data_IF_443628945994
#
_entry.id   IF_443628945994
#
_cell.length_a   1.000
_cell.length_b   1.000
_cell.length_c   1.000
_cell.angle_alpha   90.00
_cell.angle_beta   90.00
_cell.angle_gamma   90.00
#
_symmetry.space_group_name_H-M   'P 1'
#
loop_
_entity.id
_entity.type
_entity.pdbx_description
1 polymer ?
#
# COMPACT_ATOMS: atom_id res chain seq x y z
N UNK A 1 10.72 17.91 -13.92
CA UNK A 1 9.87 17.61 -14.93
C UNK A 1 9.03 17.90 -14.40
N UNK A 2 8.05 17.64 -15.81
CA UNK A 2 6.26 18.56 -14.90
C UNK A 2 5.57 17.30 -15.58
N UNK A 3 5.09 16.84 -14.23
CA UNK A 3 3.99 15.81 -14.44
C UNK A 3 2.62 16.09 -14.51
N UNK A 4 1.78 15.40 -15.87
CA UNK A 4 0.36 15.74 -15.43
C UNK A 4 -0.43 15.19 -14.98
N UNK A 5 -1.28 15.71 -14.89
CA UNK A 5 -2.29 15.90 -13.23
C UNK A 5 -2.83 13.89 -13.52
N UNK A 6 -2.97 13.10 -14.73
CA UNK A 6 -3.43 11.56 -14.23
C UNK A 6 -2.11 11.21 -13.78
N UNK A 7 -0.98 11.72 -13.81
CA UNK A 7 0.46 10.82 -13.80
C UNK A 7 0.51 11.36 -12.51
N UNK A 8 0.08 12.27 -11.69
CA UNK A 8 0.58 12.62 -10.39
C UNK A 8 -0.93 12.19 -9.06
N UNK A 9 -1.82 11.80 -9.89
CA UNK A 9 -3.25 11.43 -9.36
C UNK A 9 -2.79 9.65 -9.10
N UNK A 10 -2.11 9.15 -10.13
CA UNK A 10 -1.57 7.85 -10.26
C UNK A 10 -0.42 7.30 -9.25
N UNK A 11 0.70 7.98 -9.33
CA UNK A 11 1.49 8.55 -8.34
C UNK A 11 1.25 8.74 -6.88
N UNK A 12 0.23 9.31 -6.34
CA UNK A 12 -0.04 9.32 -5.18
C UNK A 12 -0.73 8.22 -4.82
N UNK A 13 -1.78 7.42 -5.60
CA UNK A 13 -2.26 6.73 -5.38
C UNK A 13 -1.23 5.44 -4.73
N UNK A 14 -0.22 5.32 -5.65
CA UNK A 14 0.51 4.12 -5.76
C UNK A 14 1.85 4.24 -4.34
N UNK A 15 1.74 6.17 -4.11
CA UNK A 15 3.00 5.76 -2.31
C UNK A 15 2.37 5.90 -1.65
N UNK A 16 1.07 6.86 -1.73
CA UNK A 16 -0.13 7.16 -0.49
C UNK A 16 -1.20 5.86 -0.57
N UNK A 17 -0.69 4.85 0.37
CA UNK A 17 -1.22 3.58 0.62
C UNK A 17 -0.81 3.09 1.90
N UNK A 18 -1.92 2.62 2.38
CA UNK A 18 -1.20 2.03 3.23
C UNK A 18 -0.16 0.32 3.44
N UNK A 19 -0.64 -0.51 2.38
CA UNK A 19 0.82 -1.78 1.85
C UNK A 19 2.02 -1.16 2.06
N UNK A 20 1.85 0.74 1.01
CA UNK A 20 3.51 0.89 0.90
C UNK A 20 3.78 1.25 2.73
N UNK A 21 2.90 1.50 3.46
CA UNK A 21 3.63 2.41 4.64
C UNK A 21 4.11 1.35 5.61
N UNK A 22 2.98 -0.11 5.43
CA UNK A 22 3.41 -1.03 6.01
C UNK A 22 4.46 -1.37 6.15
N UNK A 23 5.25 -1.82 4.24
CA UNK A 23 6.27 -2.15 3.81
C UNK A 23 7.39 -1.26 4.03
N UNK A 24 7.27 -0.39 3.93
CA UNK A 24 8.02 0.76 5.09
C UNK A 24 8.54 0.80 6.29
N UNK A 25 7.49 0.18 6.73
CA UNK A 25 7.49 0.25 8.36
C UNK A 25 8.19 -0.88 8.86
N UNK A 26 8.25 -1.92 8.40
CA UNK A 26 8.84 -3.18 8.50
C UNK A 26 10.72 -2.85 7.80
N UNK A 27 10.30 -2.13 6.52
CA UNK A 27 11.94 -2.31 6.10
C UNK A 27 12.74 -1.40 6.66
N UNK A 28 11.97 -0.11 7.52
CA UNK A 28 13.09 0.76 8.31
C UNK A 28 13.04 -0.25 10.10
N UNK A 29 12.46 -1.13 10.25
CA UNK A 29 12.22 -2.15 11.35
C UNK A 29 11.72 -1.78 12.44
N UNK A 30 10.79 -0.58 12.05
CA UNK A 30 9.37 -0.45 13.04
C UNK A 30 8.75 -1.12 13.46
N UNK A 31 8.51 -2.38 13.19
CA UNK A 31 7.26 -3.53 14.01
C UNK A 31 8.03 -3.79 14.88
N UNK A 32 9.49 -3.98 15.27
CA UNK A 32 10.09 -4.67 15.99
C UNK A 32 10.06 -3.53 17.47
N UNK A 33 9.62 -2.47 17.53
CA UNK A 33 9.36 -1.33 18.75
C UNK A 33 7.54 -1.26 19.18
N UNK A 34 6.76 -2.27 17.95
CA UNK A 34 5.76 -2.16 18.41
C UNK A 34 5.09 -2.61 19.69
N UNK A 35 4.35 -1.98 20.58
CA UNK A 35 3.93 -2.42 22.11
C UNK A 35 2.93 -3.28 21.58
N UNK A 36 2.52 -4.76 21.29
CA UNK A 36 1.41 -5.59 21.15
C UNK A 36 0.69 -6.28 22.33
N UNK A 37 0.16 -6.44 22.77
CA UNK A 37 -1.02 -7.10 23.65
C UNK A 37 -1.20 -8.21 22.54
N UNK A 38 -2.00 -8.41 21.51
CA UNK A 38 -2.51 -9.33 20.59
C UNK A 38 -1.11 -10.57 19.98
N UNK A 39 -1.38 -12.12 20.37
CA UNK A 39 -0.78 -12.48 19.64
C UNK A 39 -0.89 -13.17 18.36
N UNK A 40 -2.35 -13.14 17.83
CA UNK A 40 -3.10 -13.01 16.92
C UNK A 40 -2.23 -11.86 16.00
N UNK A 41 -2.14 -10.17 16.17
CA UNK A 41 -1.74 -9.55 15.41
C UNK A 41 -0.80 -9.65 15.19
N UNK A 42 0.49 -9.99 16.20
CA UNK A 42 2.03 -10.30 16.12
C UNK A 42 2.43 -11.39 15.40
N UNK A 43 1.24 -12.37 15.23
CA UNK A 43 1.66 -13.57 14.26
C UNK A 43 1.68 -12.77 12.96
N UNK A 44 0.07 -12.16 12.64
CA UNK A 44 -0.18 -11.50 11.72
C UNK A 44 0.92 -11.07 10.94
N UNK A 45 1.78 -9.42 11.43
CA UNK A 45 3.37 -9.14 10.92
C UNK A 45 4.15 -9.91 11.45
N UNK A 46 4.55 -10.64 11.86
CA UNK A 46 5.48 -11.96 11.24
C UNK A 46 5.26 -12.47 10.23
N UNK A 47 4.19 -12.82 10.12
CA UNK A 47 4.47 -13.49 8.17
C UNK A 47 4.12 -12.08 7.26
N UNK A 48 3.58 -11.31 7.57
CA UNK A 48 4.38 -10.35 6.55
C UNK A 48 5.80 -9.79 6.45
N UNK A 49 6.58 -9.59 7.75
CA UNK A 49 7.68 -9.17 7.60
C UNK A 49 8.28 -10.44 7.14
N UNK A 50 8.08 -11.94 7.21
CA UNK A 50 8.65 -13.17 6.34
C UNK A 50 8.71 -12.72 4.96
N UNK A 51 7.79 -12.64 4.49
CA UNK A 51 6.92 -12.28 3.01
C UNK A 51 8.25 -11.24 2.70
N UNK A 52 8.02 -10.21 2.92
CA UNK A 52 8.88 -8.73 2.77
C UNK A 52 10.68 -9.29 3.02
N UNK A 53 10.95 -10.30 3.65
CA UNK A 53 11.93 -10.38 3.75
C UNK A 53 12.82 -11.12 2.21
N UNK A 54 11.48 -12.16 2.12
CA UNK A 54 11.58 -12.80 0.58
C UNK A 54 11.71 -12.16 -0.32
N UNK A 55 10.79 -11.40 -0.91
CA UNK A 55 10.52 -11.02 -1.81
C UNK A 55 11.31 -9.25 -2.28
N UNK A 56 11.88 -8.79 -0.53
CA UNK A 56 13.29 -7.80 -0.97
C UNK A 56 12.53 -6.06 -1.19
N UNK A 57 11.41 -6.55 -1.82
CA UNK A 57 11.02 -4.98 -2.98
C UNK A 57 9.81 -4.57 -2.36
N UNK A 58 9.76 -3.30 -2.74
CA UNK A 58 8.24 -2.85 -1.99
C UNK A 58 7.72 -2.83 -3.63
N UNK A 59 6.46 -3.64 -3.84
CA UNK A 59 5.35 -3.34 -4.84
C UNK A 59 4.47 -2.17 -4.89
N UNK A 60 4.77 -1.34 -5.91
CA UNK A 60 3.85 -0.56 -6.26
C UNK A 60 2.86 -0.36 -7.21
N UNK A 61 2.38 -1.83 -7.24
CA UNK A 61 0.91 -2.27 -8.28
C UNK A 61 0.72 -2.38 -6.87
N UNK A 62 -0.86 -2.41 -6.59
CA UNK A 62 -1.93 -2.39 -5.28
C UNK A 62 -1.87 -4.37 -5.18
N UNK A 63 -1.41 -5.01 -6.45
CA UNK A 63 -1.43 -5.92 -6.33
C UNK A 63 -0.84 -7.31 -5.23
N UNK A 64 -0.08 -6.35 -4.12
CA UNK A 64 0.20 -6.95 -2.57
C UNK A 64 -0.96 -7.79 -2.08
N UNK A 65 -1.96 -7.65 -2.72
CA UNK A 65 -3.47 -8.42 -2.33
C UNK A 65 -3.19 -9.21 -4.16
N UNK A 66 -2.33 -10.36 -4.26
CA UNK A 66 -2.53 -10.98 -5.55
C UNK A 66 -3.97 -12.02 -5.26
N UNK A 67 -5.03 -11.11 -5.70
CA UNK A 67 -6.36 -11.99 -6.00
C UNK A 67 -6.15 -13.12 -7.10
N UNK A 68 -5.00 -13.17 -7.49
CA UNK A 68 -4.87 -14.71 -8.43
C UNK A 68 -3.52 -14.89 -8.71
N UNK A 69 -3.14 -16.20 -7.52
CA UNK A 69 -2.17 -16.93 -7.96
C UNK A 69 -2.33 -18.14 -7.62
N UNK A 70 -3.59 -18.91 -7.71
CA UNK A 70 -3.91 -20.27 -7.45
C UNK A 70 -2.84 -21.38 -7.97
N UNK A 71 -1.67 -21.33 -7.82
CA UNK A 71 -0.89 -22.16 -8.19
C UNK A 71 -0.08 -23.08 -7.41
N UNK A 72 0.04 -24.21 -6.94
CA UNK A 72 -0.36 -25.55 -6.15
C UNK A 72 0.94 -25.32 -5.21
N UNK A 73 0.92 -24.73 -3.96
CA UNK A 73 2.17 -24.57 -3.06
C UNK A 73 2.18 -23.79 -1.45
N UNK A 74 0.71 -23.36 -0.67
CA UNK A 74 0.87 -23.21 0.23
C UNK A 74 1.01 -21.90 0.54
N UNK A 75 0.50 -20.78 -0.61
CA UNK A 75 0.81 -19.28 0.13
C UNK A 75 -0.58 -18.92 0.44
N UNK A 76 -0.36 -18.75 2.30
CA UNK A 76 -1.73 -18.48 2.63
C UNK A 76 -1.99 -16.46 2.25
N UNK A 77 -3.01 -16.00 2.15
CA UNK A 77 -2.93 -14.63 1.43
C UNK A 77 -2.60 -14.12 2.75
N UNK A 78 -1.50 -13.12 2.69
CA UNK A 78 -0.81 -12.37 3.79
C UNK A 78 -1.84 -10.84 3.98
N UNK A 79 -2.83 -11.26 4.61
CA UNK A 79 -3.86 -9.99 4.78
C UNK A 79 -2.12 -8.93 5.52
N UNK A 80 -2.58 -7.62 4.70
CA UNK A 80 -1.87 -6.53 5.13
C UNK A 80 -2.05 -6.01 6.80
N UNK A 81 -0.74 -6.53 7.63
CA UNK A 81 -1.18 -5.25 9.03
C UNK A 81 -1.87 -4.21 8.98
N UNK A 82 -3.05 -3.85 8.70
CA UNK A 82 -3.64 -2.34 9.03
C UNK A 82 -2.32 -1.22 10.03
N UNK A 83 -1.86 -1.98 11.54
CA UNK A 83 -1.52 -1.64 12.09
C UNK A 83 -0.50 -0.85 11.93
N UNK A 84 0.29 -1.26 10.99
CA UNK A 84 2.03 -1.30 10.82
C UNK A 84 2.09 0.31 9.72
N UNK A 85 0.91 0.41 8.85
CA UNK A 85 0.51 1.22 8.63
C UNK A 85 -0.03 2.56 8.83
N UNK A 86 -1.38 2.48 10.38
CA UNK A 86 -1.20 3.04 11.31
C UNK A 86 -0.12 3.77 12.13
N UNK A 87 1.04 2.92 12.44
CA UNK A 87 2.22 3.47 13.43
C UNK A 87 3.14 3.93 12.37
N UNK A 88 3.41 3.52 11.42
CA UNK A 88 3.76 4.91 10.45
C UNK A 88 3.28 6.31 10.19
N UNK A 89 2.09 6.18 9.90
CA UNK A 89 1.26 7.96 9.92
C UNK A 89 1.53 8.40 11.33
N UNK A 90 1.73 7.22 12.85
CA UNK A 90 1.17 7.93 13.79
C UNK A 90 3.35 8.30 14.33
N UNK A 91 3.84 7.48 14.10
CA UNK A 91 5.08 8.29 13.78
C UNK A 91 5.37 9.93 12.96
N UNK A 92 4.78 9.99 12.36
CA UNK A 92 4.94 11.47 11.63
C UNK A 92 3.94 12.49 12.47
N UNK A 93 2.82 12.23 12.60
CA UNK A 93 2.32 12.98 13.57
C UNK A 93 3.60 13.25 15.07
N UNK A 94 3.84 12.30 15.92
CA UNK A 94 4.38 12.22 17.16
C UNK A 94 5.65 13.60 16.55
N UNK A 95 6.40 13.00 15.41
CA UNK A 95 7.39 14.18 15.16
C UNK A 95 7.01 15.17 15.11
N UNK A 96 5.63 15.38 14.32
CA UNK A 96 5.13 16.68 14.24
C UNK A 96 5.28 17.75 15.54
N UNK A 97 4.71 16.86 16.44
CA UNK A 97 4.45 17.23 17.67
C UNK A 97 5.25 17.52 18.29
N UNK A 98 6.58 17.02 18.26
CA UNK A 98 7.91 16.99 19.07
C UNK A 98 8.64 18.10 18.54
N UNK A 99 8.58 18.49 17.01
CA UNK A 99 9.29 19.36 16.40
C UNK A 99 8.40 20.96 17.00
N UNK A 100 7.65 21.03 17.69
CA UNK A 100 6.60 22.46 17.74
C UNK A 100 5.59 22.35 16.27
N UNK A 101 5.16 21.35 15.57
CA UNK A 101 4.28 21.63 14.32
C UNK A 101 5.03 22.46 13.04
N UNK A 102 6.38 21.59 12.77
CA UNK A 102 7.24 21.66 11.83
C UNK A 102 7.16 20.59 11.50
N UNK A 103 6.10 21.12 9.22
CA UNK A 103 6.22 20.21 8.99
C UNK A 103 7.82 20.16 7.98
N UNK A 104 8.50 21.28 7.63
CA UNK A 104 9.94 20.61 7.04
C UNK A 104 10.81 19.52 7.61
N UNK A 105 10.69 19.77 9.39
CA UNK A 105 11.77 18.95 9.81
C UNK A 105 10.74 17.43 9.73
N UNK A 106 9.24 17.30 10.14
CA UNK A 106 8.70 16.27 9.57
C UNK A 106 9.29 15.69 7.90
N UNK A 107 8.96 16.24 6.99
CA UNK A 107 9.01 16.03 5.65
C UNK A 107 10.77 15.69 5.85
N UNK A 108 11.95 16.46 6.08
CA UNK A 108 12.82 16.03 6.41
C UNK A 108 13.28 14.48 6.76
N UNK A 109 12.79 13.91 7.79
CA UNK A 109 12.80 12.71 8.31
C UNK A 109 12.43 11.79 7.37
N UNK A 110 11.14 11.42 7.04
CA UNK A 110 10.33 10.80 6.16
C UNK A 110 10.64 10.80 4.86
N UNK A 111 10.94 11.88 4.13
CA UNK A 111 12.03 12.01 3.07
C UNK A 111 12.90 10.86 2.88
N UNK A 112 13.74 11.19 4.28
CA UNK A 112 15.06 9.82 3.58
C UNK A 112 14.68 8.35 3.86
N UNK A 113 13.36 8.36 4.72
CA UNK A 113 12.59 7.07 4.89
C UNK A 113 11.68 6.69 3.58
N UNK A 114 11.03 7.67 2.66
CA UNK A 114 10.69 7.37 1.59
C UNK A 114 10.80 7.39 0.50
N UNK A 115 12.55 8.41 0.07
CA UNK A 115 13.23 8.77 -1.07
C UNK A 115 13.04 7.80 -2.27
N UNK A 116 13.74 6.40 -1.31
CA UNK A 116 14.23 5.51 -2.52
C UNK A 116 12.58 4.94 -3.55
N UNK A 117 11.51 4.90 -2.37
CA UNK A 117 10.28 4.48 -2.56
C UNK A 117 9.55 5.31 -3.82
N UNK A 118 9.81 6.92 -3.60
CA UNK A 118 9.15 7.54 -4.24
C UNK A 118 10.51 8.30 -5.74
N UNK A 119 11.42 7.71 -5.76
CA UNK A 119 12.23 7.95 -6.73
C UNK A 119 12.10 6.86 -7.55
N UNK A 120 11.76 5.46 -7.06
CA UNK A 120 11.42 3.98 -8.08
C UNK A 120 9.83 4.34 -9.09
N UNK A 121 9.34 4.67 -7.93
CA UNK A 121 7.59 5.08 -8.39
C UNK A 121 7.54 6.32 -9.73
N UNK A 122 8.11 7.42 -9.24
CA UNK A 122 8.39 8.34 -10.14
C UNK A 122 9.51 7.76 -11.35
N UNK A 123 10.49 6.79 -11.51
CA UNK A 123 10.88 6.78 -12.47
C UNK A 123 9.95 5.37 -13.45
N UNK A 124 9.45 4.85 -12.92
CA UNK A 124 8.18 3.81 -13.24
C UNK A 124 6.85 4.22 -12.75
N UNK A 125 6.22 4.88 -13.49
CA UNK A 125 5.19 5.73 -12.85
C UNK A 125 4.05 3.96 -12.96
N UNK A 126 3.46 3.81 -12.02
CA UNK A 126 2.20 2.84 -12.14
C UNK A 126 0.94 3.37 -13.04
N UNK A 127 0.68 2.75 -14.23
CA UNK A 127 -0.49 3.35 -14.55
C UNK A 127 -1.54 2.91 -14.41
N UNK A 128 -2.80 3.24 -13.47
CA UNK A 128 -3.97 3.03 -13.14
C UNK A 128 -4.55 2.19 -14.58
N UNK A 129 -5.32 1.08 -13.76
CA UNK A 129 -5.72 0.02 -15.29
C UNK A 129 -6.84 0.87 -15.59
N UNK A 130 -7.93 1.84 -14.61
CA UNK A 130 -9.00 2.32 -15.20
C UNK A 130 -8.46 3.15 -16.40
N UNK A 131 -7.55 4.22 -16.03
CA UNK A 131 -6.85 5.46 -16.72
C UNK A 131 -6.39 4.64 -18.18
N UNK A 132 -5.96 3.59 -18.15
CA UNK A 132 -5.04 3.06 -19.50
C UNK A 132 -6.67 2.18 -20.42
N UNK A 133 -7.94 1.95 -19.34
CA UNK A 133 -8.50 1.77 -20.07
C UNK A 133 -9.62 3.05 -20.69
N UNK A 134 -9.37 4.03 -19.82
CA UNK A 134 -10.26 5.45 -20.95
C UNK A 134 -8.97 5.91 -21.76
N UNK A 135 -7.64 5.71 -21.91
CA UNK A 135 -7.09 6.49 -22.43
C UNK A 135 -7.46 5.53 -24.24
N UNK A 136 -7.39 3.93 -24.00
CA UNK A 136 -7.51 3.38 -25.20
C UNK A 136 -9.54 3.23 -25.84
N UNK A 137 -9.89 3.53 -25.10
CA UNK A 137 -11.21 3.34 -25.11
C UNK A 137 -12.17 4.41 -25.35
N UNK A 138 -11.79 5.82 -25.04
CA UNK A 138 -11.98 7.15 -24.79
C UNK A 138 -13.92 7.19 -25.28
N UNK A 139 -14.80 6.71 -25.87
CA UNK A 139 -16.25 6.90 -26.49
C UNK A 139 -17.18 5.57 -25.68
N UNK A 140 -16.39 4.49 -25.65
CA UNK A 140 -16.67 3.41 -25.31
C UNK A 140 -17.22 2.54 -23.75
N UNK A 141 -16.21 3.22 -22.93
CA UNK A 141 -15.78 2.90 -21.34
C UNK A 141 -16.98 3.60 -20.34
N UNK A 142 -17.97 2.72 -20.04
CA UNK A 142 -19.50 2.94 -18.94
C UNK A 142 -18.93 2.48 -17.87
N UNK A 143 -18.68 3.20 -16.64
CA UNK A 143 -18.53 2.37 -15.61
C UNK A 143 -19.92 2.38 -14.72
N UNK A 144 -20.36 1.37 -14.21
CA UNK A 144 -22.16 1.63 -13.48
C UNK A 144 -21.37 0.83 -12.06
N UNK A 145 -22.61 1.23 -11.01
CA UNK A 145 -22.08 0.38 -9.75
C UNK A 145 -22.56 -1.12 -9.96
N UNK A 146 -21.49 -1.98 -8.86
CA UNK A 146 -21.62 -3.63 -8.87
C UNK A 146 -22.66 -3.69 -8.56
N UNK A 147 -23.66 -4.48 -9.62
CA UNK A 147 -24.83 -5.30 -8.48
C UNK A 147 -24.47 -6.52 -8.25
N UNK A 148 -24.84 -6.46 -6.95
CA UNK A 148 -24.53 -7.68 -6.44
C UNK A 148 -25.90 -8.50 -6.69
N UNK A 149 -25.92 -9.41 -7.79
CA UNK A 149 -27.32 -9.91 -8.01
C UNK A 149 -26.93 -11.25 -6.84
N UNK A 150 -28.15 -10.95 -5.37
CA UNK A 150 -28.63 -12.00 -4.76
C UNK A 150 -29.00 -13.13 -5.36
N UNK A 151 -28.12 -14.45 -5.04
CA UNK A 151 -28.57 -15.47 -5.73
C UNK A 151 -29.45 -15.98 -4.57
N UNK A 152 -30.85 -16.21 -5.12
CA UNK A 152 -31.69 -16.88 -4.59
C UNK A 152 -31.51 -18.28 -4.41
N UNK A 153 -30.90 -19.27 -3.74
CA UNK A 153 -31.19 -20.51 -3.43
C UNK A 153 -32.44 -21.00 -3.30
N UNK A 154 -32.87 -21.27 -4.23
CA UNK A 154 -34.24 -21.93 -4.18
C UNK A 154 -33.92 -23.73 -3.72
N UNK A 155 -34.46 -23.78 -2.65
CA UNK A 155 -34.54 -24.93 -2.02
C UNK A 155 -35.78 -25.28 -2.67
N UNK A 156 -35.54 -26.78 -2.96
CA UNK A 156 -36.08 -27.79 -3.52
C UNK A 156 -36.03 -28.64 -2.68
#
# INVERSE_FOLDING_TARGET
MQYSPGVLTDLRSALVNNVIFASLAVKHGMHKYLLLHSAALHQMINRFVKLHCQTGEINFNDEMVTEEEVLEGGEEDVEVPKALGDVFESLAGAIYLDCGMDLEIVWRVFFNIMQESIEKCCQNPPQSPIRELFEMKHHKVRFSKVERALEKTAAR
#
